data_IF_922448155260
#
_entry.id   IF_922448155260
#
_cell.length_a   1.000
_cell.length_b   1.000
_cell.length_c   1.000
_cell.angle_alpha   90.00
_cell.angle_beta   90.00
_cell.angle_gamma   90.00
#
_symmetry.space_group_name_H-M   'P 1'
#
loop_
_entity.id
_entity.type
_entity.pdbx_description
1 polymer ?
#
# COMPACT_ATOMS: atom_id res chain seq x y z
N UNK A 1 5.19 -19.38 -9.42
CA UNK A 1 6.09 -19.21 -9.86
C UNK A 1 6.61 -18.19 -8.51
N UNK A 2 7.40 -18.08 -7.47
CA UNK A 2 7.95 -17.76 -6.71
C UNK A 2 8.99 -16.30 -7.81
N UNK A 3 8.64 -15.27 -7.80
CA UNK A 3 9.59 -13.87 -8.25
C UNK A 3 10.54 -13.60 -7.16
N UNK A 4 11.53 -14.50 -7.32
CA UNK A 4 12.40 -14.38 -6.05
C UNK A 4 13.45 -13.27 -6.42
N UNK A 5 13.35 -11.91 -5.94
CA UNK A 5 14.22 -10.67 -6.58
C UNK A 5 15.93 -10.96 -6.56
N UNK A 6 16.53 -11.97 -5.80
CA UNK A 6 17.94 -12.27 -5.90
C UNK A 6 18.18 -12.92 -6.90
N UNK A 7 17.29 -13.43 -7.60
CA UNK A 7 17.23 -14.82 -8.82
C UNK A 7 17.16 -14.22 -10.04
N UNK A 8 15.57 -13.20 -9.87
CA UNK A 8 14.94 -12.87 -10.91
C UNK A 8 14.82 -11.68 -10.77
N UNK A 9 15.61 -10.54 -11.01
CA UNK A 9 15.36 -8.80 -10.79
C UNK A 9 14.52 -8.68 -11.94
N UNK A 10 14.84 -8.72 -13.11
CA UNK A 10 14.16 -8.25 -14.11
C UNK A 10 12.34 -8.34 -14.00
N UNK A 11 12.43 -9.96 -14.12
CA UNK A 11 10.64 -10.61 -13.73
C UNK A 11 10.18 -9.53 -12.72
N UNK A 12 10.89 -9.54 -11.65
CA UNK A 12 10.61 -8.69 -10.13
C UNK A 12 10.09 -7.42 -10.91
N UNK A 13 10.29 -6.73 -11.20
CA UNK A 13 10.99 -5.57 -11.89
C UNK A 13 9.37 -5.36 -12.36
N UNK A 14 9.51 -6.09 -13.38
CA UNK A 14 8.33 -6.05 -14.38
C UNK A 14 7.02 -6.20 -13.83
N UNK A 15 6.86 -7.22 -12.61
CA UNK A 15 5.72 -7.82 -12.14
C UNK A 15 5.17 -6.79 -11.02
N UNK A 16 6.40 -5.99 -10.78
CA UNK A 16 5.92 -4.71 -9.94
C UNK A 16 5.69 -3.44 -10.71
N UNK A 17 5.94 -3.54 -12.00
CA UNK A 17 5.34 -2.59 -13.05
C UNK A 17 3.82 -2.55 -13.63
N UNK A 18 3.74 -3.71 -13.64
CA UNK A 18 2.15 -4.31 -14.19
C UNK A 18 1.43 -3.93 -12.96
N UNK A 19 2.04 -4.26 -11.58
CA UNK A 19 0.87 -4.10 -10.58
C UNK A 19 0.48 -2.61 -10.62
N UNK A 20 1.51 -1.79 -10.20
CA UNK A 20 1.32 -0.12 -10.32
C UNK A 20 0.79 0.36 -11.44
N UNK A 21 1.12 -0.25 -12.74
CA UNK A 21 0.29 0.39 -14.20
C UNK A 21 -1.49 -0.17 -13.47
N UNK A 22 -1.84 -1.02 -13.16
CA UNK A 22 -2.97 -1.70 -12.80
C UNK A 22 -3.60 -1.09 -11.40
N UNK A 23 -3.24 -0.63 -10.49
CA UNK A 23 -3.48 0.58 -9.49
C UNK A 23 -3.89 1.35 -10.08
N UNK A 24 -2.67 2.40 -10.75
CA UNK A 24 -2.80 3.42 -11.40
C UNK A 24 -4.32 3.63 -12.92
N UNK A 25 -4.42 2.29 -13.62
CA UNK A 25 -5.90 2.29 -14.33
C UNK A 25 -7.02 2.27 -13.44
N UNK A 26 -7.17 1.22 -12.30
CA UNK A 26 -8.19 1.41 -11.52
C UNK A 26 -8.69 3.00 -10.72
N UNK A 27 -7.63 3.37 -10.40
CA UNK A 27 -8.14 4.72 -9.74
C UNK A 27 -8.43 5.38 -10.94
N UNK A 28 -7.83 5.84 -11.89
CA UNK A 28 -8.56 6.55 -13.06
C UNK A 28 -9.98 6.16 -13.56
N UNK A 29 -9.98 5.18 -13.39
CA UNK A 29 -11.18 4.70 -14.12
C UNK A 29 -12.43 5.13 -12.92
N UNK A 30 -12.30 5.10 -11.47
CA UNK A 30 -13.25 4.97 -10.66
C UNK A 30 -13.28 6.91 -10.20
N UNK A 31 -12.16 7.40 -10.76
CA UNK A 31 -12.22 8.61 -10.70
C UNK A 31 -12.83 9.32 -11.70
N UNK A 32 -12.56 9.16 -13.10
CA UNK A 32 -13.94 9.31 -14.00
C UNK A 32 -15.27 9.24 -13.48
N UNK A 33 -15.00 8.02 -13.15
CA UNK A 33 -16.97 7.71 -12.97
C UNK A 33 -17.59 7.96 -11.63
N UNK A 34 -16.69 9.12 -10.85
CA UNK A 34 -16.81 9.32 -9.42
C UNK A 34 -17.74 8.17 -8.31
N UNK A 35 -16.10 7.36 -8.28
CA UNK A 35 -16.69 6.00 -7.72
C UNK A 35 -15.66 6.12 -6.62
N UNK A 36 -16.49 5.98 -5.75
CA UNK A 36 -15.55 5.60 -4.03
C UNK A 36 -15.39 4.14 -4.68
N UNK A 37 -14.29 3.69 -3.85
CA UNK A 37 -14.22 2.60 -3.84
C UNK A 37 -12.88 2.10 -2.90
N UNK A 38 -12.53 0.92 -2.59
CA UNK A 38 -11.52 0.15 -1.31
C UNK A 38 -10.47 -0.32 -2.17
N UNK A 39 -9.01 -0.38 -1.69
CA UNK A 39 -7.94 -1.08 -2.25
C UNK A 39 -7.16 -1.27 -1.32
N UNK A 40 -7.27 -3.19 -1.74
CA UNK A 40 -5.97 -3.71 -0.96
C UNK A 40 -4.62 -3.21 -1.06
N UNK A 41 -3.51 -3.00 -0.55
CA UNK A 41 -2.58 -2.29 -0.86
C UNK A 41 -2.88 -1.13 -2.56
N UNK A 42 -1.72 -0.25 -2.03
CA UNK A 42 -1.55 0.65 -2.78
C UNK A 42 -0.30 1.51 -3.06
N UNK A 43 0.86 1.88 -2.56
CA UNK A 43 2.40 2.15 -3.07
C UNK A 43 3.26 1.15 -2.57
N UNK A 44 3.02 0.02 -2.32
CA UNK A 44 3.60 -1.40 -1.66
C UNK A 44 4.56 -1.50 -3.15
N UNK A 45 4.14 -1.55 -4.62
CA UNK A 45 5.00 -1.85 -5.76
C UNK A 45 6.57 -1.23 -5.81
N UNK A 46 6.05 0.15 -5.05
CA UNK A 46 7.67 1.40 -5.28
C UNK A 46 8.14 1.13 -3.81
N UNK A 47 7.62 0.56 -2.58
CA UNK A 47 8.51 0.39 -1.41
C UNK A 47 9.32 -1.46 -1.32
N UNK A 48 8.31 -1.90 -2.31
CA UNK A 48 9.38 -3.48 -2.53
C UNK A 48 10.24 -3.19 -4.03
N UNK A 49 10.27 -2.19 -4.98
CA UNK A 49 11.21 -2.35 -5.92
C UNK A 49 12.17 -1.65 -5.04
N UNK A 50 12.00 -0.37 -4.02
CA UNK A 50 12.92 -0.26 -3.37
C UNK A 50 13.82 -0.80 -2.31
N UNK A 51 13.12 -1.78 -1.69
CA UNK A 51 14.03 -2.50 -0.80
C UNK A 51 14.59 -3.66 -1.55
N UNK A 52 14.06 -3.73 -2.53
CA UNK A 52 15.06 -5.30 -3.09
C UNK A 52 16.22 -5.14 -4.46
N UNK A 53 15.89 -4.33 -5.28
CA UNK A 53 16.57 -3.34 -6.03
C UNK A 53 17.51 -2.69 -5.93
N UNK A 54 16.13 -1.15 -5.24
CA UNK A 54 17.51 -0.22 -4.62
C UNK A 54 17.00 1.26 -5.23
N UNK A 55 17.16 2.36 -4.74
CA UNK A 55 17.02 3.76 -4.75
C UNK A 55 16.50 4.23 -6.45
N UNK A 56 17.58 3.39 -6.77
CA UNK A 56 17.74 3.85 -8.75
C UNK A 56 16.67 3.25 -9.44
N UNK A 57 15.81 1.94 -9.02
CA UNK A 57 14.99 1.10 -9.27
C UNK A 57 13.58 2.28 -8.97
N UNK A 58 13.43 2.68 -8.14
CA UNK A 58 12.33 3.64 -7.51
C UNK A 58 12.44 4.69 -8.36
N UNK A 59 13.68 5.29 -8.47
CA UNK A 59 13.50 6.00 -9.17
C UNK A 59 13.00 6.44 -10.90
N UNK A 60 13.18 5.26 -11.62
CA UNK A 60 12.28 4.75 -12.14
C UNK A 60 11.24 4.37 -12.46
N UNK A 61 10.62 3.74 -11.17
CA UNK A 61 9.32 3.66 -10.94
C UNK A 61 8.16 5.05 -10.60
N UNK A 62 9.14 5.76 -9.97
CA UNK A 62 8.55 7.26 -10.03
C UNK A 62 8.47 8.22 -11.75
N UNK A 63 9.08 7.62 -12.37
CA UNK A 63 9.06 8.53 -13.81
C UNK A 63 7.79 7.47 -14.72
N UNK A 64 7.34 6.21 -14.50
CA UNK A 64 5.91 5.80 -15.12
C UNK A 64 5.40 6.37 -15.23
N UNK A 65 4.58 6.84 -16.39
CA UNK A 65 3.40 7.68 -16.62
C UNK A 65 2.20 7.37 -15.91
N UNK A 66 1.74 8.34 -15.47
CA UNK A 66 0.22 8.16 -14.36
C UNK A 66 0.74 8.35 -13.16
N UNK A 67 2.03 8.29 -12.97
CA UNK A 67 2.52 7.70 -10.87
C UNK A 67 2.26 9.29 -10.24
N UNK A 68 2.48 10.34 -10.82
CA UNK A 68 2.64 11.61 -10.45
C UNK A 68 1.35 11.86 -9.80
N UNK A 69 0.46 12.19 -11.04
CA UNK A 69 -1.12 12.19 -11.11
C UNK A 69 -2.31 11.59 -10.18
N UNK A 70 -1.58 10.03 -10.11
CA UNK A 70 -1.93 8.64 -8.95
C UNK A 70 -1.53 9.40 -7.81
N UNK A 71 -0.57 9.40 -7.64
CA UNK A 71 0.03 9.99 -6.06
C UNK A 71 -0.29 11.16 -5.60
N UNK A 72 -1.00 12.09 -6.29
CA UNK A 72 -1.57 13.52 -6.43
C UNK A 72 -2.83 13.22 -5.91
N UNK A 73 -3.34 12.41 -6.24
CA UNK A 73 -4.84 11.56 -6.25
C UNK A 73 -5.06 11.48 -4.90
N UNK A 74 -4.24 10.41 -4.47
CA UNK A 74 -4.04 9.50 -3.26
C UNK A 74 -3.82 10.73 -1.95
N UNK A 75 -3.49 11.85 -2.20
CA UNK A 75 -3.10 12.61 -1.15
C UNK A 75 -4.77 13.50 -0.44
N UNK A 76 -5.87 12.91 -1.62
CA UNK A 76 -7.49 13.05 -0.89
C UNK A 76 -7.78 12.27 -0.40
N UNK A 77 -7.09 10.91 -0.59
CA UNK A 77 -7.72 9.58 -0.14
C UNK A 77 -7.60 9.54 1.68
N UNK A 78 -8.43 8.57 2.36
CA UNK A 78 -8.47 7.75 3.27
C UNK A 78 -6.98 6.64 3.37
N UNK A 79 -5.83 6.87 3.63
CA UNK A 79 -4.85 5.87 3.83
C UNK A 79 -4.81 5.25 4.75
N UNK A 80 -5.12 3.64 5.32
CA UNK A 80 -4.51 3.17 6.41
C UNK A 80 -3.49 2.06 6.66
N UNK A 81 -2.54 2.35 6.94
CA UNK A 81 -1.63 1.57 7.24
C UNK A 81 -1.42 0.47 8.51
N UNK A 82 -1.69 -0.42 8.29
CA UNK A 82 -1.43 -1.62 9.65
C UNK A 82 0.03 -1.73 10.10
N UNK A 83 0.09 -1.34 11.22
CA UNK A 83 1.41 -1.61 11.83
C UNK A 83 1.43 -3.59 12.21
N UNK A 84 2.59 -4.02 11.58
CA UNK A 84 3.20 -5.80 11.96
C UNK A 84 2.89 -6.19 13.75
N UNK A 85 2.99 -6.50 14.18
CA UNK A 85 2.20 -6.96 15.36
C UNK A 85 2.48 -8.59 15.26
N UNK A 86 3.11 -8.92 16.34
CA UNK A 86 3.57 -10.31 16.41
C UNK A 86 2.55 -11.70 16.50
N UNK A 87 1.78 -11.01 16.92
CA UNK A 87 0.63 -11.75 17.09
C UNK A 87 -0.43 -12.25 15.94
N UNK A 88 0.02 -11.48 14.94
CA UNK A 88 -0.69 -11.56 13.02
C UNK A 88 0.10 -12.53 12.41
N UNK A 89 1.63 -12.77 12.96
CA UNK A 89 2.94 -13.71 12.45
C UNK A 89 2.31 -15.44 12.84
N UNK A 90 1.25 -15.73 11.95
CA UNK A 90 1.37 -17.00 12.00
C UNK A 90 2.28 -17.86 10.96
N UNK A 91 2.87 -18.72 11.39
CA UNK A 91 3.98 -19.27 10.21
C UNK A 91 2.46 -20.59 9.24
N UNK A 92 2.42 -20.35 9.03
CA UNK A 92 1.03 -21.09 8.06
C UNK A 92 1.78 -22.51 7.08
N UNK A 93 3.20 -22.77 7.28
CA UNK A 93 3.77 -23.63 6.43
C UNK A 93 4.19 -23.49 4.82
N UNK A 94 3.37 -22.64 4.51
CA UNK A 94 3.29 -21.91 3.17
C UNK A 94 3.87 -21.12 2.82
N UNK A 95 3.51 -20.11 3.71
CA UNK A 95 4.50 -18.68 3.30
C UNK A 95 5.77 -18.36 4.14
N UNK A 96 7.30 -17.41 3.69
CA UNK A 96 8.12 -17.60 4.18
C UNK A 96 7.53 -16.70 5.22
N UNK A 97 7.48 -16.79 6.44
CA UNK A 97 7.21 -16.13 8.01
C UNK A 97 8.35 -14.72 7.82
N UNK A 98 8.53 -13.67 7.71
CA UNK A 98 8.95 -12.48 8.01
C UNK A 98 9.40 -12.50 9.22
N UNK A 99 10.73 -12.52 9.76
CA UNK A 99 10.83 -11.86 10.91
C UNK A 99 9.74 -10.22 11.72
N UNK A 100 10.10 -10.48 12.59
CA UNK A 100 8.74 -8.82 13.08
C UNK A 100 9.89 -7.95 12.56
N UNK A 101 10.80 -7.57 12.78
CA UNK A 101 12.09 -6.74 12.29
C UNK A 101 12.54 -6.39 10.96
N UNK A 102 11.95 -7.61 9.86
CA UNK A 102 12.04 -6.91 9.03
C UNK A 102 11.14 -6.32 8.01
N UNK A 103 9.59 -6.75 8.68
CA UNK A 103 8.23 -6.13 8.96
C UNK A 103 8.02 -4.76 8.90
N UNK A 104 8.29 -4.75 10.47
CA UNK A 104 8.73 -3.05 11.11
C UNK A 104 9.68 -2.10 10.21
N UNK A 105 10.79 -2.60 9.41
CA UNK A 105 11.56 -2.03 8.55
C UNK A 105 10.34 -1.66 7.41
N UNK A 106 9.59 -2.30 7.02
CA UNK A 106 9.29 -2.24 5.62
C UNK A 106 7.69 -1.51 5.97
N UNK A 107 7.36 -1.49 7.21
CA UNK A 107 5.77 -0.63 7.24
C UNK A 107 6.77 0.80 7.27
N UNK A 108 8.02 1.02 8.46
CA UNK A 108 8.88 2.23 8.26
C UNK A 108 9.07 2.83 7.22
N UNK A 109 9.32 2.29 5.90
CA UNK A 109 9.57 2.40 4.70
C UNK A 109 7.83 2.96 3.85
N UNK A 110 7.22 2.17 4.16
CA UNK A 110 5.77 2.70 3.96
C UNK A 110 5.57 4.38 4.36
N UNK A 111 5.08 4.62 5.44
CA UNK A 111 5.34 5.32 6.72
C UNK A 111 6.17 6.64 5.96
N UNK A 112 7.58 6.67 5.96
CA UNK A 112 8.23 7.12 5.11
C UNK A 112 7.78 8.08 3.72
N UNK A 113 7.53 6.93 2.87
CA UNK A 113 7.30 7.40 1.50
C UNK A 113 5.93 8.26 1.28
N UNK A 114 5.02 7.37 1.79
CA UNK A 114 3.86 8.34 2.45
C UNK A 114 4.08 9.65 3.01
N UNK A 115 4.83 10.27 3.62
CA UNK A 115 5.45 11.11 4.04
C UNK A 115 6.04 12.21 3.09
N UNK A 116 7.05 11.67 2.45
CA UNK A 116 7.80 12.29 1.26
C UNK A 116 6.94 12.82 0.30
N UNK A 117 5.54 11.92 0.09
CA UNK A 117 4.95 12.11 -1.12
C UNK A 117 3.69 13.00 -0.67
N UNK A 118 3.53 14.11 0.72
CA UNK A 118 2.78 14.74 1.10
C UNK A 118 1.19 14.26 1.60
N UNK A 119 1.31 12.52 1.65
CA UNK A 119 -0.19 12.18 1.67
C UNK A 119 -0.34 11.40 2.94
N UNK A 120 -1.53 12.00 3.49
CA UNK A 120 -1.89 11.83 4.89
C UNK A 120 -2.23 10.26 5.03
N UNK A 121 -1.71 9.79 6.61
CA UNK A 121 -2.28 8.26 6.96
C UNK A 121 -2.68 8.20 8.34
N UNK A 122 -3.40 7.20 8.24
CA UNK A 122 -3.58 6.55 9.36
C UNK A 122 -2.73 5.39 9.75
N UNK A 123 -2.14 5.65 10.96
CA UNK A 123 -1.06 4.28 11.82
C UNK A 123 -1.85 3.30 12.75
N UNK A 124 -2.30 2.11 12.19
CA UNK A 124 -3.46 1.42 12.66
C UNK A 124 -2.46 0.44 13.85
N UNK A 125 -2.74 0.87 14.81
CA UNK A 125 -1.60 -0.45 16.02
C UNK A 125 -2.53 -1.08 17.00
N UNK A 126 -3.95 -1.09 16.61
CA UNK A 126 -5.25 -1.69 16.97
C UNK A 126 -5.03 -3.39 17.02
N UNK A 127 -5.12 -3.89 17.55
CA UNK A 127 -4.98 -5.69 17.09
C UNK A 127 -6.51 -6.19 17.16
N UNK A 128 -7.44 -5.54 18.22
CA UNK A 128 -8.52 -5.53 17.64
C UNK A 128 -9.04 -5.65 16.60
N UNK A 129 -9.97 -6.85 16.38
CA UNK A 129 -10.44 -6.68 14.94
C UNK A 129 -11.93 -5.74 14.67
N UNK A 130 -12.73 -5.60 15.79
CA UNK A 130 -13.85 -4.78 15.92
C UNK A 130 -13.21 -3.51 16.23
N UNK A 131 -12.55 -3.18 17.37
CA UNK A 131 -12.11 -1.84 17.25
C UNK A 131 -11.73 -0.99 15.88
N UNK A 132 -10.53 -2.03 15.45
CA UNK A 132 -9.69 -1.44 13.97
C UNK A 132 -11.10 -1.23 12.96
N UNK A 133 -12.22 -1.95 12.92
CA UNK A 133 -13.20 -1.98 11.76
C UNK A 133 -13.57 -0.36 12.78
N UNK A 134 -13.91 0.30 13.88
CA UNK A 134 -14.71 1.11 14.26
C UNK A 134 -13.99 2.02 14.35
N UNK A 135 -12.25 2.49 14.48
CA UNK A 135 -12.06 3.02 14.06
C UNK A 135 -11.98 3.88 12.32
N UNK A 136 -11.90 2.87 11.60
CA UNK A 136 -11.80 3.21 10.36
C UNK A 136 -13.09 3.48 9.50
N UNK A 137 -14.06 2.85 9.97
CA UNK A 137 -15.45 3.39 10.01
C UNK A 137 -15.59 4.85 10.36
N UNK A 138 -15.33 5.00 11.95
CA UNK A 138 -15.43 6.43 12.30
C UNK A 138 -14.31 7.40 11.49
N UNK A 139 -13.38 7.11 10.87
CA UNK A 139 -12.34 8.04 9.64
C UNK A 139 -13.24 8.17 8.58
N UNK A 140 -13.75 7.35 7.89
CA UNK A 140 -14.34 7.57 6.94
C UNK A 140 -15.43 8.17 7.29
N UNK A 141 -16.61 8.16 7.90
CA UNK A 141 -18.12 8.96 8.30
C UNK A 141 -17.60 10.78 8.27
N UNK A 142 -16.42 10.43 8.90
CA UNK A 142 -16.14 12.20 9.53
C UNK A 142 -15.50 12.70 8.19
N UNK A 143 -15.10 11.87 6.93
CA UNK A 143 -14.62 12.83 5.76
C UNK A 143 -15.69 12.64 4.63
N UNK A 144 -16.70 11.43 4.93
CA UNK A 144 -17.88 11.46 3.94
C UNK A 144 -18.98 11.12 4.73
N UNK A 145 -19.77 12.55 5.39
CA UNK A 145 -20.72 11.67 6.26
C UNK A 145 -22.39 11.36 5.34
N UNK A 146 -22.26 11.41 4.46
CA UNK A 146 -23.25 10.94 3.63
C UNK A 146 -22.96 9.64 2.85
N UNK A 147 -21.50 8.60 3.44
CA UNK A 147 -21.69 7.36 3.54
C UNK A 147 -22.04 6.63 4.21
N UNK A 148 -23.00 5.29 3.52
CA UNK A 148 -22.74 4.04 4.58
C UNK A 148 -22.38 3.15 3.78
N UNK A 149 -21.49 2.85 4.64
CA UNK A 149 -20.41 1.57 4.59
C UNK A 149 -21.20 0.54 5.33
N UNK A 150 -21.89 -0.83 5.35
CA UNK A 150 -21.83 -2.23 5.57
C UNK A 150 -20.43 -2.96 5.06
N UNK A 151 -20.04 -3.49 6.10
CA UNK A 151 -19.11 -4.27 5.82
C UNK A 151 -19.60 -5.61 6.77
#
# INVERSE_FOLDING_TARGET
MIFLPETQPENFLKLNEEILQRQIQRDEENSIMSKDFIADRCIDPLIYVQKYIGNEALRKFREIPGVLEWTDRLKTALIFVVKPQKECIVDDEVRLSPKLEELDAFHNSILREYKLLGIPVFEITELDRQKRKAFILEKIQQRFPSVLISF
#
